data_IF_168196282066
#
_entry.id   IF_168196282066
#
_cell.length_a   1.000
_cell.length_b   1.000
_cell.length_c   1.000
_cell.angle_alpha   90.00
_cell.angle_beta   90.00
_cell.angle_gamma   90.00
#
_symmetry.space_group_name_H-M   'P 1'
#
loop_
_entity.id
_entity.type
_entity.pdbx_description
1 polymer ?
#
# COMPACT_ATOMS: atom_id res chain seq x y z
N UNK A 1 -28.84 44.69 29.93
CA UNK A 1 -28.10 44.60 31.12
C UNK A 1 -28.04 42.88 31.34
N UNK A 2 -26.45 42.37 30.80
CA UNK A 2 -26.21 41.25 30.93
C UNK A 2 -24.67 41.64 31.16
N UNK A 3 -24.09 41.42 32.33
CA UNK A 3 -22.52 41.41 32.90
C UNK A 3 -21.95 40.70 32.40
N UNK A 4 -21.26 40.97 31.70
CA UNK A 4 -20.02 40.13 31.57
C UNK A 4 -18.69 39.68 32.46
N UNK A 5 -18.58 38.55 33.12
CA UNK A 5 -17.29 38.37 33.90
C UNK A 5 -15.81 37.96 33.12
N UNK A 6 -14.50 38.88 33.67
CA UNK A 6 -13.79 38.27 33.18
C UNK A 6 -13.13 37.27 33.39
N UNK A 7 -12.26 36.28 32.28
CA UNK A 7 -11.94 34.84 32.86
C UNK A 7 -10.23 35.22 33.36
N UNK A 8 -9.68 34.50 34.30
CA UNK A 8 -8.79 34.56 34.58
C UNK A 8 -7.71 34.00 34.26
N UNK A 9 -6.31 34.76 33.79
CA UNK A 9 -5.32 34.53 33.33
C UNK A 9 -4.47 33.61 33.71
N UNK A 10 -3.81 32.47 33.16
CA UNK A 10 -3.44 31.31 34.26
C UNK A 10 -1.63 31.95 33.99
N UNK A 11 -0.70 32.10 35.01
CA UNK A 11 0.61 32.91 34.35
C UNK A 11 1.38 31.37 34.45
N UNK A 12 1.99 30.90 33.71
CA UNK A 12 2.99 29.70 33.51
C UNK A 12 4.08 30.31 33.99
N UNK A 13 4.73 29.66 35.42
CA UNK A 13 6.16 30.16 35.35
C UNK A 13 7.55 29.39 34.78
N UNK A 14 7.73 29.81 34.10
CA UNK A 14 9.45 28.76 33.43
C UNK A 14 10.55 29.03 34.62
N UNK A 15 10.77 27.75 34.72
CA UNK A 15 11.66 27.06 35.29
C UNK A 15 13.01 26.98 34.31
N UNK A 16 14.02 28.31 34.57
CA UNK A 16 15.10 28.16 34.01
C UNK A 16 16.14 26.88 34.66
N UNK A 17 16.82 25.70 33.99
CA UNK A 17 17.69 24.69 34.46
C UNK A 17 19.00 25.11 34.02
N UNK A 18 20.07 25.53 34.88
CA UNK A 18 21.19 25.99 34.52
C UNK A 18 21.77 24.82 33.74
N UNK A 19 23.17 25.00 32.56
CA UNK A 19 23.79 24.80 31.43
C UNK A 19 25.10 23.99 32.57
N UNK A 20 25.67 23.08 32.56
CA UNK A 20 26.63 22.84 33.44
C UNK A 20 27.41 22.59 32.25
N UNK A 21 28.70 23.40 32.08
CA UNK A 21 30.23 23.19 30.77
C UNK A 21 30.72 22.42 31.63
N UNK A 22 31.16 21.54 31.38
CA UNK A 22 32.35 20.42 31.70
C UNK A 22 33.43 20.73 30.62
N UNK A 23 34.35 21.41 30.99
CA UNK A 23 35.75 21.07 29.96
C UNK A 23 36.54 20.15 30.35
N UNK A 24 36.89 19.19 29.40
CA UNK A 24 37.86 18.25 29.81
C UNK A 24 39.03 18.40 28.64
N UNK A 25 40.20 19.71 28.93
CA UNK A 25 41.85 19.30 28.07
C UNK A 25 42.24 18.47 29.01
N UNK A 26 43.04 17.97 27.60
CA UNK A 26 43.96 16.62 27.97
C UNK A 26 44.43 15.90 26.86
N UNK A 27 45.22 16.77 26.49
CA UNK A 27 46.29 16.09 25.19
C UNK A 27 47.69 15.95 26.05
N UNK A 28 47.37 14.60 26.39
CA UNK A 28 49.22 14.02 26.07
C UNK A 28 49.73 13.77 25.14
N UNK A 29 50.99 14.53 24.86
CA UNK A 29 51.97 14.32 23.71
C UNK A 29 52.61 13.03 23.98
N UNK A 30 52.80 11.96 23.00
CA UNK A 30 53.57 11.06 22.93
C UNK A 30 55.18 11.47 21.73
N UNK A 31 56.06 10.70 22.13
CA UNK A 31 57.49 10.91 21.46
C UNK A 31 57.40 10.40 20.39
N UNK A 32 58.37 11.37 19.35
CA UNK A 32 58.75 10.99 18.00
C UNK A 32 59.48 9.68 18.32
N UNK A 33 60.01 9.07 17.91
CA UNK A 33 60.90 8.29 17.59
C UNK A 33 61.74 8.03 16.02
N UNK A 34 62.65 7.91 16.12
CA UNK A 34 63.46 8.38 14.87
C UNK A 34 63.43 6.93 14.04
N UNK A 35 63.38 7.18 12.62
CA UNK A 35 63.97 6.18 12.16
C UNK A 35 65.27 5.83 11.76
N UNK A 36 65.80 4.08 12.07
CA UNK A 36 66.76 3.55 11.40
C UNK A 36 66.36 2.81 10.43
N UNK A 37 66.78 2.71 9.49
CA UNK A 37 67.02 1.93 8.34
C UNK A 37 67.72 0.29 8.65
N UNK A 38 67.24 -0.54 8.44
CA UNK A 38 67.34 -1.96 8.45
C UNK A 38 68.43 -2.69 7.01
N UNK A 39 69.55 -3.47 7.60
CA UNK A 39 70.20 -4.25 6.51
C UNK A 39 69.55 -5.28 6.07
N UNK A 40 70.03 -5.07 4.95
CA UNK A 40 69.66 -5.96 3.57
C UNK A 40 70.38 -7.62 4.46
N UNK A 41 69.19 -8.42 4.05
CA UNK A 41 69.78 -9.94 3.93
C UNK A 41 68.77 -10.65 3.38
N UNK A 42 69.28 -11.91 2.49
CA UNK A 42 68.82 -12.88 1.14
C UNK A 42 67.63 -13.38 2.20
N UNK A 43 67.19 -13.80 0.64
CA UNK A 43 65.71 -14.35 0.82
C UNK A 43 65.66 -15.68 1.10
N UNK A 44 65.07 -16.17 2.08
CA UNK A 44 64.13 -17.19 2.11
C UNK A 44 62.83 -17.61 1.69
N UNK A 45 62.48 -17.86 0.87
CA UNK A 45 61.01 -18.22 0.04
C UNK A 45 60.45 -19.10 1.31
N UNK A 46 59.58 -18.79 2.11
CA UNK A 46 58.64 -19.72 3.05
C UNK A 46 57.05 -19.60 1.74
N UNK A 47 57.52 -21.01 2.02
CA UNK A 47 55.70 -21.10 1.34
C UNK A 47 54.83 -20.09 2.07
N UNK A 48 54.15 -19.83 1.64
CA UNK A 48 52.49 -19.16 1.29
C UNK A 48 51.82 -20.14 2.41
N UNK A 49 50.99 -20.43 3.37
CA UNK A 49 50.27 -21.52 3.79
C UNK A 49 48.91 -20.90 2.57
N UNK A 50 48.94 -22.27 1.84
CA UNK A 50 47.53 -22.30 1.33
C UNK A 50 46.49 -21.92 1.66
N UNK A 51 45.69 -21.05 1.25
CA UNK A 51 44.33 -20.11 1.96
C UNK A 51 43.76 -21.29 2.37
N UNK A 52 42.94 -21.68 3.36
CA UNK A 52 42.16 -22.59 3.47
C UNK A 52 40.86 -22.10 3.38
N UNK A 53 40.16 -22.46 1.78
CA UNK A 53 38.76 -22.17 1.93
C UNK A 53 37.82 -21.58 2.98
N UNK A 54 37.86 -20.36 3.23
CA UNK A 54 37.29 -19.85 4.10
C UNK A 54 35.37 -20.14 3.41
N UNK A 55 34.89 -20.85 4.09
CA UNK A 55 33.34 -21.11 3.68
C UNK A 55 32.87 -19.62 3.42
N UNK A 56 31.81 -19.41 2.45
CA UNK A 56 31.07 -18.04 2.43
C UNK A 56 30.64 -18.08 3.33
N UNK A 57 31.12 -16.44 4.54
CA UNK A 57 30.08 -16.05 5.58
C UNK A 57 28.89 -15.44 4.95
N UNK A 58 27.71 -16.46 5.86
CA UNK A 58 26.51 -15.94 5.46
C UNK A 58 26.37 -14.67 5.78
N UNK A 59 25.73 -13.54 4.34
CA UNK A 59 25.21 -12.07 4.72
C UNK A 59 24.91 -11.77 6.09
N UNK A 60 25.14 -10.51 6.90
CA UNK A 60 24.83 -10.61 8.15
C UNK A 60 23.05 -9.89 8.05
N UNK A 61 22.59 -9.78 7.06
CA UNK A 61 21.37 -9.45 7.16
C UNK A 61 20.42 -10.35 6.71
N UNK A 62 21.17 -11.88 5.72
CA UNK A 62 20.47 -12.74 5.84
C UNK A 62 20.32 -13.88 6.74
N UNK A 63 21.45 -13.77 7.98
CA UNK A 63 21.42 -14.64 9.00
C UNK A 63 20.50 -13.62 10.19
N UNK A 64 20.05 -12.80 10.45
CA UNK A 64 19.39 -11.22 11.27
C UNK A 64 17.97 -11.73 10.92
N UNK A 65 17.74 -12.09 9.65
CA UNK A 65 16.15 -12.10 9.54
C UNK A 65 15.62 -13.72 9.52
N UNK A 66 16.76 -14.44 9.22
CA UNK A 66 16.33 -15.87 9.70
C UNK A 66 16.58 -16.36 11.11
N UNK A 67 17.33 -16.05 12.13
CA UNK A 67 16.95 -15.42 13.69
C UNK A 67 16.05 -14.89 13.86
N UNK A 68 15.43 -13.76 13.27
CA UNK A 68 14.13 -13.30 13.71
C UNK A 68 12.83 -13.85 13.42
N UNK A 69 13.20 -15.06 12.14
CA UNK A 69 12.04 -15.72 11.53
C UNK A 69 11.81 -17.02 12.80
N UNK A 70 12.94 -17.49 13.17
CA UNK A 70 13.04 -18.73 14.10
C UNK A 70 12.83 -18.28 15.67
N UNK A 71 12.52 -16.75 16.18
CA UNK A 71 12.31 -16.43 17.07
C UNK A 71 10.85 -16.14 17.03
N UNK A 72 9.97 -15.54 16.25
CA UNK A 72 8.79 -14.99 15.99
C UNK A 72 7.94 -16.83 16.10
N UNK A 73 8.71 -17.73 15.06
CA UNK A 73 8.47 -19.24 15.52
C UNK A 73 7.97 -19.46 16.79
N UNK A 74 9.03 -19.06 17.39
CA UNK A 74 9.37 -19.39 18.82
C UNK A 74 8.42 -19.39 19.67
N UNK A 75 8.17 -18.18 19.63
CA UNK A 75 6.96 -17.04 20.02
C UNK A 75 5.33 -17.25 19.91
N UNK A 76 5.34 -18.37 18.86
CA UNK A 76 4.28 -18.80 18.73
C UNK A 76 3.52 -18.29 17.24
N UNK A 77 4.31 -17.76 16.37
CA UNK A 77 3.31 -17.19 14.97
C UNK A 77 2.88 -18.31 14.16
N UNK A 78 2.11 -18.46 14.20
CA UNK A 78 0.95 -19.14 13.34
C UNK A 78 1.05 -19.14 11.61
N UNK A 79 1.64 -19.68 10.84
CA UNK A 79 1.56 -19.50 9.64
C UNK A 79 0.21 -20.48 8.85
N UNK A 80 -0.63 -19.64 7.69
CA UNK A 80 -1.24 -20.37 7.02
C UNK A 80 -0.50 -21.59 6.20
N UNK A 81 -1.63 -22.54 6.50
CA UNK A 81 -1.30 -24.13 5.18
C UNK A 81 -2.30 -24.49 4.40
N UNK A 82 -2.56 -23.10 3.81
CA UNK A 82 -2.99 -23.14 2.42
C UNK A 82 -2.27 -23.23 1.28
N UNK A 83 -2.07 -24.30 0.23
CA UNK A 83 -1.17 -24.10 -0.53
C UNK A 83 -1.93 -23.46 -1.70
N UNK A 84 -2.98 -22.99 -2.04
CA UNK A 84 -3.62 -21.93 -3.47
C UNK A 84 -2.92 -20.76 -3.11
N UNK A 85 -3.20 -20.03 -1.78
CA UNK A 85 -2.76 -18.94 -1.15
C UNK A 85 -1.26 -18.63 -1.31
N UNK A 86 -0.22 -19.71 -0.93
CA UNK A 86 1.11 -19.97 -1.01
C UNK A 86 1.68 -19.57 -2.48
N UNK A 87 0.94 -20.48 -2.99
CA UNK A 87 1.44 -20.53 -4.70
C UNK A 87 0.89 -18.98 -5.21
N UNK A 88 0.05 -18.23 -4.54
CA UNK A 88 -0.70 -17.39 -5.12
C UNK A 88 0.50 -16.19 -4.65
N UNK A 89 0.49 -15.63 -3.48
CA UNK A 89 1.85 -15.38 -3.10
C UNK A 89 3.32 -15.72 -3.68
N UNK A 90 3.87 -16.73 -3.71
CA UNK A 90 4.76 -16.43 -3.80
C UNK A 90 5.37 -16.60 -5.31
N UNK A 91 3.65 -17.10 -6.18
CA UNK A 91 3.80 -16.68 -7.71
C UNK A 91 4.50 -15.36 -7.99
N UNK A 92 3.50 -14.22 -7.34
CA UNK A 92 3.96 -12.91 -7.72
C UNK A 92 5.16 -12.37 -6.86
N UNK A 93 5.52 -12.58 -6.01
CA UNK A 93 6.16 -12.31 -4.94
C UNK A 93 7.92 -12.93 -5.85
N UNK A 94 8.09 -14.02 -6.09
CA UNK A 94 9.08 -14.66 -6.77
C UNK A 94 9.46 -13.89 -7.86
N UNK A 95 8.35 -13.57 -8.99
CA UNK A 95 8.69 -12.91 -10.21
C UNK A 95 8.88 -11.30 -10.14
N UNK A 96 8.58 -10.74 -8.65
CA UNK A 96 9.06 -9.26 -8.71
C UNK A 96 10.53 -9.44 -8.15
N UNK A 97 10.89 -10.32 -7.38
CA UNK A 97 12.03 -10.67 -6.46
C UNK A 97 13.06 -10.72 -7.71
N UNK A 98 12.85 -11.85 -8.86
CA UNK A 98 13.70 -12.06 -9.43
C UNK A 98 14.12 -10.45 -10.58
N UNK A 99 12.77 -10.10 -10.72
CA UNK A 99 13.64 -8.76 -11.39
C UNK A 99 14.21 -7.89 -10.41
N UNK A 100 14.07 -7.57 -9.62
CA UNK A 100 14.79 -6.60 -8.09
C UNK A 100 16.12 -7.22 -8.67
N UNK A 101 16.57 -8.78 -8.07
CA UNK A 101 18.03 -8.91 -8.02
C UNK A 101 18.83 -8.99 -9.38
N UNK A 102 18.21 -9.12 -10.32
CA UNK A 102 18.53 -8.78 -11.53
C UNK A 102 18.81 -7.60 -12.27
N UNK A 103 18.25 -6.85 -12.04
CA UNK A 103 17.95 -5.28 -12.14
C UNK A 103 18.22 -4.25 -10.78
N UNK A 104 19.11 -4.13 -9.96
CA UNK A 104 19.36 -3.63 -8.91
C UNK A 104 18.62 -1.57 -9.15
N UNK A 105 17.51 -1.41 -8.86
CA UNK A 105 17.06 -0.02 -8.50
C UNK A 105 17.55 0.96 -7.92
N UNK A 106 17.52 1.74 -8.54
CA UNK A 106 18.28 3.23 -7.59
C UNK A 106 17.53 3.39 -6.53
N UNK A 107 18.36 3.26 -5.13
CA UNK A 107 17.74 3.83 -3.39
C UNK A 107 17.67 5.26 -3.74
N UNK A 108 16.67 5.63 -3.17
CA UNK A 108 16.62 7.30 -2.98
C UNK A 108 16.71 6.90 -1.72
N UNK A 109 16.36 6.32 -0.63
CA UNK A 109 16.27 5.63 1.00
C UNK A 109 16.75 4.99 0.94
N UNK A 110 18.39 4.30 2.11
CA UNK A 110 18.68 3.18 2.49
C UNK A 110 20.44 2.89 1.09
N UNK A 111 20.07 1.80 1.02
CA UNK A 111 21.48 1.20 0.20
C UNK A 111 21.07 0.26 -1.18
N UNK A 112 21.54 0.25 -2.30
CA UNK A 112 21.13 -0.80 -3.17
C UNK A 112 22.16 -2.07 -3.00
N UNK A 113 20.71 -3.05 -2.95
CA UNK A 113 21.25 -4.73 -2.55
C UNK A 113 22.63 -4.87 -3.63
N UNK A 114 24.01 -5.56 -3.42
CA UNK A 114 24.86 -5.95 -4.52
C UNK A 114 24.94 -7.26 -4.50
N UNK A 115 24.06 -8.23 -3.63
CA UNK A 115 24.10 -9.61 -3.72
C UNK A 115 22.43 -10.00 -3.86
N UNK A 116 21.89 -10.67 -4.62
CA UNK A 116 20.54 -11.28 -4.53
C UNK A 116 20.23 -11.94 -3.27
N UNK A 117 19.25 -11.56 -3.11
CA UNK A 117 18.45 -12.76 -1.62
C UNK A 117 17.33 -13.76 -2.27
N UNK A 118 17.98 -14.66 -1.64
CA UNK A 118 16.38 -15.49 -1.72
C UNK A 118 15.50 -15.35 -0.99
N UNK A 119 14.53 -15.11 -1.82
CA UNK A 119 12.96 -14.14 -0.98
C UNK A 119 12.30 -15.90 -0.41
N UNK A 120 11.50 -15.79 1.13
CA UNK A 120 10.94 -16.33 1.33
C UNK A 120 9.34 -15.83 1.64
N UNK A 121 8.43 -16.16 1.33
CA UNK A 121 6.87 -15.56 1.25
C UNK A 121 6.26 -16.43 2.24
N UNK A 122 5.69 -15.91 3.23
CA UNK A 122 5.62 -16.58 4.30
C UNK A 122 4.21 -16.07 4.85
N UNK A 123 2.80 -16.72 5.15
CA UNK A 123 1.57 -16.15 5.16
C UNK A 123 1.16 -16.28 6.43
N UNK A 124 0.72 -15.01 7.39
CA UNK A 124 0.49 -15.14 8.88
C UNK A 124 -1.12 -15.42 9.12
N UNK A 125 -1.73 -16.29 9.69
CA UNK A 125 -3.22 -16.46 10.34
C UNK A 125 -3.52 -15.69 11.17
N UNK A 126 -3.24 -14.26 10.65
CA UNK A 126 -3.91 -13.19 11.16
C UNK A 126 -4.59 -12.05 10.59
N UNK A 127 -6.20 -11.41 10.86
CA UNK A 127 -7.02 -11.17 10.73
C UNK A 127 -6.46 -9.59 10.03
N UNK A 128 -5.58 -8.89 10.32
CA UNK A 128 -5.36 -7.79 10.25
C UNK A 128 -4.83 -7.56 9.09
N UNK A 129 -5.26 -6.31 8.33
CA UNK A 129 -4.29 -6.21 6.98
C UNK A 129 -3.02 -5.22 7.46
N UNK A 130 -2.15 -6.46 7.21
CA UNK A 130 -1.08 -6.38 6.90
C UNK A 130 0.56 -7.10 6.72
N UNK A 131 1.25 -6.36 5.95
CA UNK A 131 2.21 -7.19 5.28
C UNK A 131 3.86 -6.30 5.85
N UNK A 132 4.95 -7.02 5.96
CA UNK A 132 5.96 -7.03 6.33
C UNK A 132 7.29 -7.13 6.09
N UNK A 133 8.47 -6.96 5.71
CA UNK A 133 9.52 -7.55 5.55
C UNK A 133 10.80 -7.50 6.65
N UNK A 134 11.33 -8.54 6.83
CA UNK A 134 12.34 -8.17 7.77
C UNK A 134 13.90 -8.69 6.60
N UNK A 135 14.94 -8.49 7.21
CA UNK A 135 16.22 -8.17 6.57
C UNK A 135 16.76 -9.96 5.90
N UNK A 136 17.19 -9.45 4.81
CA UNK A 136 17.55 -10.66 4.01
C UNK A 136 16.58 -11.58 3.18
N UNK A 137 15.35 -10.95 3.30
CA UNK A 137 14.34 -11.50 1.85
C UNK A 137 13.74 -11.55 2.17
N UNK A 138 13.06 -12.04 4.17
CA UNK A 138 11.97 -12.65 4.84
C UNK A 138 10.74 -11.70 4.37
N UNK A 139 9.84 -12.29 3.48
CA UNK A 139 8.38 -11.46 3.45
C UNK A 139 7.21 -11.93 4.19
N UNK A 140 6.44 -11.22 4.83
CA UNK A 140 5.43 -11.95 5.11
C UNK A 140 3.91 -11.08 4.67
N UNK A 141 2.63 -12.31 5.12
CA UNK A 141 1.76 -11.43 4.33
C UNK A 141 0.79 -12.14 5.14
N UNK A 142 -0.14 -11.15 5.96
CA UNK A 142 -1.44 -11.64 6.99
C UNK A 142 -2.39 -11.89 5.38
N UNK A 143 -3.10 -13.22 6.63
CA UNK A 143 -4.54 -13.46 5.95
C UNK A 143 -5.38 -12.41 5.72
N UNK A 144 -5.85 -11.07 6.46
CA UNK A 144 -6.89 -10.14 6.60
C UNK A 144 -6.22 -9.28 5.26
N UNK A 145 -5.25 -9.07 4.62
CA UNK A 145 -4.24 -8.79 3.59
C UNK A 145 -4.90 -9.38 2.88
N UNK A 146 -4.44 -10.64 2.71
CA UNK A 146 -4.88 -11.58 1.59
C UNK A 146 -6.40 -11.35 1.12
N UNK A 147 -7.30 -11.41 1.97
CA UNK A 147 -8.48 -11.22 2.11
C UNK A 147 -9.28 -9.57 1.59
N UNK A 148 -8.23 -8.54 1.74
CA UNK A 148 -8.81 -7.43 1.31
C UNK A 148 -8.02 -6.91 -0.27
N UNK A 149 -7.08 -7.36 -0.36
CA UNK A 149 -6.87 -7.25 -1.76
C UNK A 149 -7.83 -7.73 -3.17
N UNK A 150 -8.10 -7.03 -3.92
CA UNK A 150 -9.32 -7.40 -5.25
C UNK A 150 -8.65 -7.90 -6.33
N UNK A 151 -7.15 -7.75 -6.63
CA UNK A 151 -6.36 -8.32 -7.42
C UNK A 151 -4.92 -8.65 -7.50
N UNK A 152 -4.75 -9.40 -8.23
CA UNK A 152 -3.29 -9.95 -8.15
C UNK A 152 -2.25 -8.53 -8.47
N UNK A 153 -2.27 -7.66 -8.81
CA UNK A 153 -1.96 -6.46 -9.28
C UNK A 153 -2.19 -5.82 -7.83
N UNK A 154 -2.87 -5.55 -6.82
CA UNK A 154 -2.42 -4.76 -5.64
C UNK A 154 -1.89 -5.56 -4.94
N UNK A 155 -2.27 -7.25 -5.21
CA UNK A 155 -1.09 -7.90 -4.60
C UNK A 155 0.57 -7.72 -4.52
N UNK A 156 0.42 -7.63 -5.91
CA UNK A 156 1.85 -7.80 -6.76
C UNK A 156 2.15 -5.70 -5.45
N UNK A 157 1.46 -4.47 -5.88
CA UNK A 157 1.91 -3.84 -4.91
C UNK A 157 2.47 -4.00 -3.35
N UNK A 158 1.68 -4.24 -2.81
CA UNK A 158 2.52 -4.80 -1.51
C UNK A 158 3.34 -5.58 -1.44
N UNK A 159 3.54 -6.97 -2.30
CA UNK A 159 5.02 -7.47 -1.89
C UNK A 159 5.77 -6.76 -2.61
N UNK A 160 6.21 -6.15 -3.93
CA UNK A 160 6.70 -4.94 -4.57
C UNK A 160 7.49 -4.16 -3.64
N UNK A 161 6.64 -3.38 -2.56
CA UNK A 161 6.95 -2.69 -1.49
C UNK A 161 8.02 -3.16 -0.99
N UNK A 162 7.21 -4.07 -0.12
CA UNK A 162 8.02 -5.01 0.87
C UNK A 162 9.37 -5.68 0.33
N UNK A 163 9.29 -5.90 -1.00
CA UNK A 163 10.66 -6.54 -1.64
C UNK A 163 11.94 -5.62 -1.84
N UNK A 164 11.01 -4.18 -1.85
CA UNK A 164 12.43 -3.03 -1.83
C UNK A 164 12.59 -2.67 -0.22
N UNK A 165 11.80 -2.95 0.78
CA UNK A 165 12.17 -2.44 1.95
C UNK A 165 13.02 -3.24 2.21
N UNK A 166 13.48 -4.64 1.79
CA UNK A 166 14.37 -5.70 1.98
C UNK A 166 15.76 -5.25 1.27
N UNK A 167 15.51 -5.34 -0.17
CA UNK A 167 16.26 -4.55 -1.05
C UNK A 167 17.24 -3.98 -0.97
N UNK A 168 16.83 -2.28 -0.51
CA UNK A 168 17.12 -1.21 -0.25
C UNK A 168 17.64 -1.10 1.39
N UNK A 169 17.80 -2.45 2.11
CA UNK A 169 18.24 -2.18 3.40
C UNK A 169 17.46 -1.77 4.47
N UNK A 170 16.21 -1.20 4.41
CA UNK A 170 16.15 -0.47 5.51
C UNK A 170 15.77 -0.41 6.51
N UNK A 171 15.54 -1.72 7.09
CA UNK A 171 15.70 -1.55 8.48
C UNK A 171 17.24 -1.55 8.71
N UNK A 172 18.00 -2.56 8.18
CA UNK A 172 19.32 -1.84 8.29
C UNK A 172 19.95 -0.67 8.66
N UNK A 173 19.65 0.24 7.79
CA UNK A 173 19.76 1.25 7.79
C UNK A 173 19.49 1.97 8.98
N UNK A 174 17.90 1.84 9.44
CA UNK A 174 17.54 2.22 10.23
C UNK A 174 18.06 1.58 11.78
N UNK A 175 18.62 0.76 11.77
CA UNK A 175 19.03 0.33 13.24
C UNK A 175 20.39 1.18 13.49
N UNK A 176 21.30 1.25 11.95
CA UNK A 176 22.48 2.17 12.10
C UNK A 176 22.48 3.44 12.44
N UNK A 177 21.09 3.90 11.84
CA UNK A 177 21.08 5.33 12.28
C UNK A 177 20.78 5.65 14.18
N UNK A 178 19.95 4.46 14.50
CA UNK A 178 19.29 4.04 15.61
C UNK A 178 21.06 3.67 16.90
N UNK A 179 21.80 3.17 16.20
CA UNK A 179 22.80 2.58 16.92
C UNK A 179 23.86 3.00 18.01
N UNK A 180 22.64 3.74 18.85
CA UNK A 180 22.76 3.94 20.23
C UNK A 180 21.93 2.80 21.08
N UNK A 181 21.02 2.09 20.68
CA UNK A 181 20.42 1.23 21.00
C UNK A 181 20.43 0.08 20.70
N UNK A 182 20.33 -1.16 21.77
CA UNK A 182 20.84 -2.09 21.72
C UNK A 182 20.43 -2.64 20.80
N UNK A 183 20.81 -4.01 19.59
CA UNK A 183 20.81 -4.03 18.65
C UNK A 183 19.23 -5.51 18.77
N UNK A 184 19.48 -6.22 19.62
CA UNK A 184 18.96 -7.37 20.01
C UNK A 184 17.60 -6.58 20.91
N UNK A 185 17.35 -5.44 21.38
CA UNK A 185 16.52 -5.19 21.69
C UNK A 185 15.32 -4.16 20.64
N UNK A 186 15.84 -4.20 19.46
CA UNK A 186 15.42 -3.14 18.45
C UNK A 186 14.75 -4.61 17.33
N UNK A 187 15.29 -5.15 17.55
CA UNK A 187 14.37 -6.62 16.53
C UNK A 187 13.52 -7.27 16.87
N UNK A 188 13.50 -7.55 19.01
CA UNK A 188 12.63 -8.05 19.13
C UNK A 188 11.47 -7.09 19.33
N UNK A 189 11.93 -6.02 19.74
CA UNK A 189 10.65 -4.79 19.53
C UNK A 189 9.57 -5.05 18.12
N UNK A 190 10.83 -4.89 16.89
CA UNK A 190 9.92 -4.82 15.69
C UNK A 190 9.47 -6.05 15.42
N UNK A 191 9.58 -7.06 15.97
CA UNK A 191 8.88 -8.72 15.88
C UNK A 191 7.34 -8.67 16.94
N UNK A 192 7.86 -8.14 18.11
CA UNK A 192 6.41 -7.51 18.93
C UNK A 192 5.57 -6.73 18.34
N UNK A 193 5.58 -5.87 17.82
CA UNK A 193 5.22 -4.61 17.11
C UNK A 193 4.41 -5.29 16.00
N UNK A 194 5.30 -6.27 15.13
CA UNK A 194 4.46 -7.10 13.62
C UNK A 194 3.87 -8.34 14.47
N UNK A 195 4.37 -9.04 15.40
CA UNK A 195 3.41 -9.96 16.17
C UNK A 195 2.14 -9.90 16.58
N UNK A 196 1.80 -8.62 17.55
CA UNK A 196 0.66 -8.15 17.89
C UNK A 196 0.72 -8.98 19.40
N UNK A 197 1.61 -8.57 19.62
CA UNK A 197 1.87 -8.96 21.39
C UNK A 197 1.25 -7.99 22.32
N UNK A 198 0.20 -8.67 23.30
CA UNK A 198 -0.37 -7.49 23.57
C UNK A 198 0.14 -6.67 24.70
N UNK A 199 -0.60 -5.16 24.13
CA UNK A 199 0.52 -3.97 24.65
C UNK A 199 0.66 -3.34 26.12
N UNK A 200 0.34 -4.48 27.25
CA UNK A 200 0.52 -4.48 28.45
C UNK A 200 1.72 -5.04 28.54
N UNK A 201 2.10 -6.09 27.75
CA UNK A 201 3.51 -7.17 28.18
C UNK A 201 4.68 -5.88 27.61
N UNK A 202 4.10 -5.60 26.52
CA UNK A 202 5.16 -4.75 25.72
C UNK A 202 5.73 -3.31 26.42
N UNK A 203 4.54 -3.04 27.51
CA UNK A 203 4.45 -1.51 28.22
C UNK A 203 5.25 -2.19 29.39
N UNK A 204 5.68 -3.02 30.34
CA UNK A 204 6.05 -3.79 30.83
C UNK A 204 8.00 -4.09 31.06
N UNK A 205 7.76 -4.14 29.28
CA UNK A 205 9.34 -4.29 29.12
C UNK A 205 9.76 -2.97 28.38
N UNK A 206 9.34 -1.50 28.24
CA UNK A 206 9.48 -0.67 27.33
C UNK A 206 10.09 0.60 28.40
N UNK A 207 11.10 1.03 28.60
CA UNK A 207 11.08 2.25 29.21
C UNK A 207 10.64 3.30 28.03
N UNK A 208 10.29 4.59 28.51
CA UNK A 208 9.94 5.55 27.90
C UNK A 208 11.52 6.39 26.70
N UNK A 209 12.57 5.62 26.85
CA UNK A 209 13.37 6.00 25.78
C UNK A 209 12.86 5.07 24.55
N UNK A 210 12.10 4.11 24.78
CA UNK A 210 12.31 2.99 23.59
C UNK A 210 10.61 3.36 22.92
N UNK A 211 9.59 3.88 23.85
CA UNK A 211 8.76 4.82 22.83
C UNK A 211 9.22 6.09 22.62
N UNK A 212 10.12 6.41 21.96
CA UNK A 212 10.65 7.75 21.35
C UNK A 212 11.59 6.87 20.61
N UNK A 213 11.77 6.11 20.30
CA UNK A 213 12.85 5.34 19.05
C UNK A 213 11.59 4.66 18.19
N UNK A 214 10.58 4.53 19.12
CA UNK A 214 9.71 3.70 17.84
C UNK A 214 8.82 4.99 17.35
N UNK A 215 8.75 6.24 18.25
CA UNK A 215 8.36 7.91 17.52
C UNK A 215 9.37 8.13 16.09
N UNK A 216 10.75 7.94 16.35
CA UNK A 216 11.72 8.53 15.84
C UNK A 216 11.75 7.33 14.17
N UNK A 217 11.66 5.95 14.38
CA UNK A 217 11.27 4.95 13.37
C UNK A 217 10.18 5.48 12.62
N UNK A 218 8.54 6.21 12.94
CA UNK A 218 7.75 6.44 12.58
C UNK A 218 8.08 8.08 11.43
N UNK A 219 9.17 8.70 11.98
CA UNK A 219 9.91 9.92 11.28
C UNK A 219 10.86 9.54 10.36
N UNK A 220 11.67 8.75 10.44
CA UNK A 220 11.98 8.09 9.45
C UNK A 220 11.74 7.12 8.44
N UNK A 221 10.71 6.61 8.74
CA UNK A 221 9.67 5.95 7.56
C UNK A 221 9.15 6.36 6.52
N UNK A 222 8.94 7.98 6.28
CA UNK A 222 8.39 8.64 5.16
C UNK A 222 9.22 8.55 4.00
N UNK A 223 10.65 8.94 4.43
CA UNK A 223 11.58 8.45 3.45
C UNK A 223 12.14 7.18 2.83
N UNK A 224 11.76 5.68 3.71
CA UNK A 224 12.28 4.61 3.06
C UNK A 224 10.57 3.96 2.94
N UNK A 225 9.40 4.96 2.73
CA UNK A 225 8.22 4.63 2.41
C UNK A 225 8.12 5.24 0.73
N UNK A 226 8.79 6.24 0.30
CA UNK A 226 8.20 6.89 -0.92
C UNK A 226 9.65 6.35 -1.44
N UNK A 227 10.72 5.60 -1.11
CA UNK A 227 11.59 4.90 -1.91
C UNK A 227 11.36 3.37 -2.04
N UNK A 228 10.13 2.99 -1.29
CA UNK A 228 9.67 1.73 -1.62
C UNK A 228 8.31 1.16 -2.22
N UNK A 229 7.70 2.64 -2.07
CA UNK A 229 6.74 2.85 -3.46
C UNK A 229 7.43 3.03 -4.75
N UNK A 230 8.53 3.98 -4.86
CA UNK A 230 8.65 4.32 -5.93
C UNK A 230 9.90 3.17 -6.72
N UNK A 231 10.54 2.51 -6.19
CA UNK A 231 10.94 1.03 -6.40
C UNK A 231 9.63 -0.03 -6.49
N UNK A 232 8.94 0.17 -5.99
CA UNK A 232 7.85 -1.09 -5.97
C UNK A 232 6.78 -1.26 -7.18
N UNK A 233 6.31 0.21 -7.69
CA UNK A 233 6.21 0.99 -8.82
C UNK A 233 6.53 -0.10 -9.90
N UNK A 234 7.88 0.66 -9.98
CA UNK A 234 8.84 0.29 -10.91
C UNK A 234 9.15 -2.05 -11.32
N UNK A 235 9.09 -1.85 -9.95
CA UNK A 235 9.21 -3.34 -9.92
C UNK A 235 7.92 -4.31 -10.71
N UNK A 236 6.91 -3.54 -10.09
CA UNK A 236 5.72 -4.51 -10.54
C UNK A 236 5.35 -4.29 -12.16
N UNK A 237 5.85 -2.99 -13.03
CA UNK A 237 5.52 -2.76 -14.24
C UNK A 237 6.60 -3.51 -14.54
N UNK A 238 7.95 -3.78 -14.36
CA UNK A 238 8.89 -4.51 -15.28
C UNK A 238 8.43 -6.01 -15.25
N UNK A 239 7.99 -6.36 -13.81
CA UNK A 239 7.21 -7.91 -13.93
C UNK A 239 5.78 -8.03 -14.58
N UNK A 240 5.27 -7.43 -15.23
CA UNK A 240 4.18 -7.30 -16.12
C UNK A 240 3.04 -7.22 -15.20
N UNK A 241 2.76 -6.93 -14.10
CA UNK A 241 1.79 -6.10 -13.51
C UNK A 241 0.93 -5.07 -13.54
N UNK A 242 -0.31 -4.67 -13.58
CA UNK A 242 -0.53 -3.52 -13.62
C UNK A 242 -0.08 -2.12 -12.23
N UNK A 243 0.75 -1.08 -12.28
CA UNK A 243 1.34 -0.43 -10.91
C UNK A 243 -0.27 0.52 -10.14
N UNK A 244 -0.93 0.39 -11.04
CA UNK A 244 -2.42 1.55 -10.92
C UNK A 244 -2.96 0.39 -9.67
N UNK A 245 -2.56 -0.75 -9.34
CA UNK A 245 -2.79 -2.07 -8.16
C UNK A 245 -2.66 -1.22 -7.01
N UNK A 246 -0.95 -1.13 -6.86
CA UNK A 246 -0.63 -0.37 -5.67
C UNK A 246 -1.33 1.29 -5.53
N UNK A 247 -2.04 2.20 -6.75
CA UNK A 247 -2.77 3.19 -6.18
C UNK A 247 -3.79 2.61 -5.58
N UNK A 248 -4.23 2.07 -5.49
CA UNK A 248 -5.95 1.76 -5.47
C UNK A 248 -5.86 1.31 -4.24
N UNK A 249 -4.82 0.20 -3.60
CA UNK A 249 -4.59 -0.64 -2.17
C UNK A 249 -4.08 0.82 -1.29
N UNK A 250 -3.68 1.52 -1.61
CA UNK A 250 -3.53 2.66 -0.93
C UNK A 250 -4.40 3.69 -0.61
N UNK A 251 -5.30 4.17 -1.49
CA UNK A 251 -6.41 4.59 -1.63
C UNK A 251 -7.42 4.05 -0.29
N UNK A 252 -7.87 2.77 -1.00
CA UNK A 252 -8.34 2.18 -0.35
C UNK A 252 -8.16 2.36 1.15
N UNK A 253 -6.66 1.74 2.01
CA UNK A 253 -6.42 2.23 3.32
C UNK A 253 -6.36 3.20 3.67
N UNK A 254 -6.34 4.41 3.03
CA UNK A 254 -6.63 5.36 3.33
C UNK A 254 -7.59 6.06 3.42
N UNK A 255 -8.57 5.33 2.89
CA UNK A 255 -10.12 5.92 3.35
C UNK A 255 -10.73 4.77 4.59
N UNK A 256 -10.28 3.40 4.65
CA UNK A 256 -10.78 3.08 5.37
C UNK A 256 -10.38 3.38 7.28
N UNK A 257 -8.65 4.04 6.82
CA UNK A 257 -8.20 4.57 8.22
C UNK A 257 -9.24 6.10 8.52
N UNK A 258 -10.00 7.17 7.58
CA UNK A 258 -10.59 8.20 7.44
C UNK A 258 -11.98 7.49 8.24
N UNK A 259 -12.25 6.40 7.88
CA UNK A 259 -13.85 6.18 8.14
C UNK A 259 -14.02 5.05 9.53
N UNK A 260 -12.44 4.94 10.53
CA UNK A 260 -12.46 3.87 11.37
C UNK A 260 -11.15 4.76 12.22
N UNK A 261 -10.76 5.85 12.45
CA UNK A 261 -9.91 6.34 12.86
C UNK A 261 -9.80 5.65 14.16
N UNK A 262 -10.11 5.00 15.18
CA UNK A 262 -10.35 4.47 16.14
C UNK A 262 -9.45 3.06 16.24
N UNK A 263 -9.35 2.34 14.85
CA UNK A 263 -9.20 1.20 14.71
C UNK A 263 -7.55 1.35 14.16
N UNK A 264 -6.44 1.06 14.71
CA UNK A 264 -5.31 0.28 14.57
C UNK A 264 -5.17 -0.38 13.97
N UNK A 265 -4.89 -0.50 12.75
CA UNK A 265 -5.25 -1.32 11.60
C UNK A 265 -3.44 -1.81 11.90
N UNK A 266 -2.92 -2.59 11.22
CA UNK A 266 -1.42 -3.02 11.95
C UNK A 266 -0.51 -2.30 10.94
N UNK A 267 -1.10 -2.56 9.47
CA UNK A 267 -0.19 -1.74 8.50
C UNK A 267 -0.12 -0.45 8.63
N UNK A 268 -1.30 0.60 9.31
CA UNK A 268 -1.01 1.94 9.67
C UNK A 268 -0.13 2.17 10.55
N UNK A 269 0.37 1.54 11.10
CA UNK A 269 1.43 1.55 11.87
C UNK A 269 2.88 1.45 11.87
N UNK A 270 3.00 0.30 10.46
CA UNK A 270 4.33 0.27 9.77
C UNK A 270 4.38 0.64 8.89
N UNK A 271 3.19 1.22 7.82
CA UNK A 271 3.26 2.23 6.34
C UNK A 271 2.08 3.16 6.46
N UNK A 272 2.03 3.95 7.29
CA UNK A 272 1.08 5.52 7.01
C UNK A 272 0.61 5.63 6.04
N UNK A 273 -0.41 5.07 5.40
CA UNK A 273 -0.67 6.25 4.19
C UNK A 273 -1.09 7.47 4.16
N UNK A 274 -0.30 8.25 2.79
CA UNK A 274 -0.85 9.73 2.81
C UNK A 274 -0.62 10.45 1.43
N UNK A 275 -1.47 11.59 1.63
CA UNK A 275 -2.10 11.87 0.27
C UNK A 275 -0.33 11.98 -0.76
N UNK A 276 0.63 12.57 -0.44
CA UNK A 276 2.13 12.38 -0.39
C UNK A 276 2.53 11.22 -1.17
N UNK A 277 2.39 10.29 -0.84
CA UNK A 277 2.94 9.04 -1.18
C UNK A 277 1.75 8.93 -2.73
N UNK A 278 0.00 8.75 -2.28
CA UNK A 278 -0.49 8.36 -3.56
C UNK A 278 -0.27 9.52 -4.51
N UNK A 279 0.28 11.03 -5.07
CA UNK A 279 0.85 11.40 -5.33
C UNK A 279 1.53 11.19 -6.23
N UNK A 280 2.72 11.01 -5.47
CA UNK A 280 3.91 10.36 -6.17
C UNK A 280 4.13 8.81 -7.02
N UNK A 281 2.94 8.23 -6.40
CA UNK A 281 2.38 6.80 -7.16
C UNK A 281 1.74 7.43 -8.19
N UNK A 282 0.79 8.66 -7.96
CA UNK A 282 -0.07 8.93 -9.74
C UNK A 282 0.94 9.10 -10.47
N UNK A 283 2.06 10.40 -9.92
CA UNK A 283 2.83 10.85 -10.91
C UNK A 283 3.71 9.92 -11.48
N UNK A 284 4.20 8.82 -11.17
CA UNK A 284 5.03 8.01 -11.73
C UNK A 284 4.93 7.18 -12.89
N UNK A 285 3.69 6.69 -12.24
CA UNK A 285 3.10 5.90 -13.27
C UNK A 285 2.13 6.63 -14.66
N UNK A 286 2.46 7.89 -14.52
CA UNK A 286 1.86 9.03 -15.56
C UNK A 286 3.09 9.32 -16.15
N UNK A 287 4.43 9.14 -15.75
CA UNK A 287 5.45 9.40 -16.01
C UNK A 287 6.03 8.26 -16.75
N UNK A 288 5.78 6.94 -16.51
CA UNK A 288 5.93 6.00 -17.16
C UNK A 288 4.88 5.70 -18.91
N UNK A 289 3.78 6.69 -19.15
CA UNK A 289 3.31 6.77 -20.07
C UNK A 289 1.82 6.12 -19.84
N UNK A 290 1.66 5.55 -18.59
CA UNK A 290 0.13 4.86 -18.42
C UNK A 290 -1.01 5.55 -17.84
N UNK A 291 -2.05 5.23 -18.21
CA UNK A 291 -3.37 5.67 -17.60
C UNK A 291 -3.77 5.34 -16.43
N UNK A 292 -4.14 5.87 -15.86
CA UNK A 292 -4.65 4.89 -14.39
C UNK A 292 -6.30 4.99 -14.43
N UNK A 293 -5.92 3.70 -14.79
CA UNK A 293 -7.34 2.94 -14.66
C UNK A 293 -8.14 2.29 -13.57
N UNK A 294 -8.62 2.54 -12.61
CA UNK A 294 -8.47 1.37 -11.39
C UNK A 294 -9.49 0.17 -11.98
N UNK A 295 -10.36 0.49 -12.54
CA UNK A 295 -10.98 -0.86 -13.05
C UNK A 295 -10.52 -1.91 -13.48
N UNK A 296 -8.88 -1.78 -13.75
CA UNK A 296 -8.24 -2.75 -14.08
C UNK A 296 -8.28 -3.28 -13.40
N UNK A 297 -8.09 -3.09 -12.19
CA UNK A 297 -7.21 -3.47 -11.07
C UNK A 297 -8.38 -3.90 -9.75
N UNK A 298 -9.50 -3.42 -9.83
CA UNK A 298 -10.84 -3.19 -8.32
C UNK A 298 -11.80 -3.90 -9.13
N UNK A 299 -12.41 -3.73 -8.41
CA UNK A 299 -14.14 -4.89 -8.67
C UNK A 299 -15.11 -3.50 -8.93
N UNK A 300 -14.74 -1.99 -8.47
CA UNK A 300 -15.45 -0.81 -8.32
C UNK A 300 -16.52 -0.39 -10.11
N UNK A 301 -16.92 0.13 -10.51
CA UNK A 301 -17.77 0.48 -11.42
C UNK A 301 -17.55 -0.51 -12.16
N UNK A 302 -18.81 -1.78 -11.75
CA UNK A 302 -18.82 -3.22 -13.15
C UNK A 302 -19.93 -2.91 -13.40
N UNK A 303 -19.80 -2.59 -14.83
CA UNK A 303 -21.18 -2.69 -15.71
C UNK A 303 -21.57 -3.95 -16.33
N UNK A 304 -23.23 -4.31 -15.75
CA UNK A 304 -24.00 -5.36 -16.46
C UNK A 304 -24.73 -4.95 -17.09
N UNK A 305 -25.33 -6.01 -17.79
CA UNK A 305 -26.44 -6.01 -18.63
C UNK A 305 -27.43 -7.28 -17.74
N UNK A 306 -28.67 -6.97 -17.41
CA UNK A 306 -29.65 -8.23 -16.48
C UNK A 306 -30.86 -7.81 -17.26
N UNK A 307 -31.54 -9.48 -17.65
CA UNK A 307 -32.54 -9.64 -17.46
C UNK A 307 -33.68 -9.35 -16.39
N UNK A 308 -34.69 -8.57 -16.13
CA UNK A 308 -35.53 -8.25 -14.88
C UNK A 308 -36.78 -8.12 -15.72
N UNK A 309 -37.81 -9.41 -15.19
CA UNK A 309 -39.08 -9.70 -15.16
C UNK A 309 -39.93 -8.49 -14.67
N UNK A 310 -40.92 -8.02 -15.28
CA UNK A 310 -41.98 -6.87 -15.09
C UNK A 310 -43.12 -7.53 -15.29
N UNK A 311 -43.75 -7.69 -13.85
CA UNK A 311 -44.91 -8.48 -13.44
C UNK A 311 -46.05 -7.72 -13.04
N UNK A 312 -45.83 -6.29 -13.25
CA UNK A 312 -46.96 -5.24 -13.25
C UNK A 312 -46.87 -4.27 -13.95
N UNK A 313 -47.38 -3.28 -14.59
CA UNK A 313 -47.87 -2.44 -15.11
C UNK A 313 -47.87 -1.09 -13.89
N UNK A 314 -47.67 -0.11 -14.65
CA UNK A 314 -48.10 1.19 -13.74
C UNK A 314 -49.33 1.62 -13.03
N UNK A 315 -50.66 0.67 -13.15
CA UNK A 315 -51.69 0.72 -12.82
C UNK A 315 -52.13 -0.68 -11.83
N UNK A 316 -51.02 -1.54 -11.74
CA UNK A 316 -50.99 -2.65 -11.06
C UNK A 316 -51.09 -4.24 -11.83
N UNK A 317 -51.77 -4.18 -12.53
CA UNK A 317 -52.01 -4.85 -13.66
C UNK A 317 -50.95 -5.87 -14.00
N UNK A 318 -51.27 -7.25 -13.79
CA UNK A 318 -50.11 -8.35 -14.47
C UNK A 318 -49.96 -8.25 -15.78
N UNK A 319 -48.83 -7.77 -15.67
CA UNK A 319 -47.79 -8.12 -17.67
C UNK A 319 -46.59 -9.16 -17.27
N UNK A 320 -46.43 -9.51 -18.33
CA UNK A 320 -45.45 -10.53 -18.31
C UNK A 320 -44.59 -10.00 -19.53
N UNK A 321 -43.40 -9.26 -18.85
CA UNK A 321 -42.39 -8.71 -19.64
C UNK A 321 -41.35 -8.52 -19.22
N UNK A 322 -40.33 -8.72 -19.80
CA UNK A 322 -39.22 -8.44 -19.73
C UNK A 322 -38.19 -7.52 -19.95
N UNK A 323 -37.42 -6.78 -19.36
CA UNK A 323 -36.80 -5.66 -19.46
C UNK A 323 -35.39 -6.15 -19.62
N UNK A 324 -34.55 -5.44 -20.28
CA UNK A 324 -33.23 -5.40 -20.02
C UNK A 324 -32.51 -4.50 -18.95
N UNK A 325 -32.09 -4.58 -18.21
CA UNK A 325 -31.25 -3.41 -16.99
C UNK A 325 -30.17 -3.44 -17.25
N UNK A 326 -29.44 -2.39 -17.54
CA UNK A 326 -27.67 -2.07 -17.51
C UNK A 326 -28.05 -1.69 -16.11
N UNK A 327 -26.65 -2.06 -15.36
CA UNK A 327 -26.55 -2.05 -13.95
C UNK A 327 -25.16 -1.34 -13.40
N UNK A 328 -24.38 -0.59 -12.80
CA UNK A 328 -23.50 -0.10 -12.22
C UNK A 328 -23.14 -0.77 -10.81
N UNK A 329 -22.24 -1.42 -10.68
CA UNK A 329 -22.38 -1.99 -9.36
C UNK A 329 -23.34 -2.66 -8.82
N UNK A 330 -23.80 -3.42 -9.40
CA UNK A 330 -25.77 -4.01 -9.41
C UNK A 330 -26.25 -3.09 -9.13
N UNK A 331 -26.71 -1.68 -9.52
CA UNK A 331 -27.53 -0.68 -9.04
C UNK A 331 -28.00 -0.52 -10.23
N UNK A 332 -29.44 -0.02 -10.66
CA UNK A 332 -29.62 0.01 -12.08
C UNK A 332 -29.51 1.55 -12.27
N UNK A 333 -29.27 1.58 -13.53
CA UNK A 333 -28.68 2.97 -14.14
C UNK A 333 -29.88 3.17 -15.61
N UNK A 334 -30.00 2.21 -16.22
CA UNK A 334 -30.96 2.33 -17.22
C UNK A 334 -31.21 1.11 -17.53
N UNK A 335 -32.73 0.82 -17.71
CA UNK A 335 -33.76 -0.16 -17.96
C UNK A 335 -34.52 0.44 -19.43
N UNK A 336 -34.54 -0.92 -20.40
CA UNK A 336 -34.92 -0.41 -21.89
C UNK A 336 -35.20 -2.07 -22.42
N UNK A 337 -36.46 -2.14 -23.28
CA UNK A 337 -36.87 -3.45 -24.05
C UNK A 337 -35.86 -3.72 -25.36
N UNK A 338 -35.40 -3.51 -25.82
CA UNK A 338 -34.56 -3.44 -26.62
C UNK A 338 -32.73 -4.43 -25.61
N UNK A 339 -32.32 -5.56 -26.25
CA UNK A 339 -31.19 -5.74 -25.77
C UNK A 339 -30.33 -5.47 -26.27
N UNK A 340 -30.52 -4.78 -27.64
CA UNK A 340 -29.02 -4.33 -28.21
C UNK A 340 -28.83 -3.18 -27.86
N UNK A 341 -29.80 -2.71 -27.57
CA UNK A 341 -29.56 -0.76 -26.73
C UNK A 341 -28.99 -1.37 -25.34
N UNK A 342 -29.12 -2.15 -24.95
CA UNK A 342 -28.69 -2.47 -23.33
C UNK A 342 -27.14 -2.42 -23.53
N UNK A 343 -26.91 -3.67 -24.30
CA UNK A 343 -25.78 -3.99 -24.71
C UNK A 343 -24.82 -2.96 -25.20
N UNK A 344 -25.61 -1.95 -26.03
CA UNK A 344 -24.05 -0.57 -26.71
C UNK A 344 -24.47 0.31 -25.30
N UNK A 345 -25.44 0.46 -24.79
CA UNK A 345 -25.04 1.29 -23.48
C UNK A 345 -24.28 0.83 -22.71
N UNK A 346 -24.07 0.03 -22.39
CA UNK A 346 -23.46 -1.44 -21.50
C UNK A 346 -21.71 -1.06 -22.08
N UNK A 347 -21.69 -1.01 -23.49
CA UNK A 347 -20.75 -1.29 -24.08
C UNK A 347 -20.26 0.72 -24.04
N UNK A 348 -20.46 1.72 -24.18
CA UNK A 348 -20.48 3.04 -24.33
C UNK A 348 -19.59 3.63 -22.74
N UNK A 349 -20.75 2.76 -22.02
CA UNK A 349 -20.02 3.27 -20.36
C UNK A 349 -18.86 2.61 -20.64
N UNK A 350 -18.58 1.10 -20.47
CA UNK A 350 -17.16 0.72 -20.45
C UNK A 350 -16.77 1.95 -20.64
N UNK A 351 -16.56 1.82 -22.31
CA UNK A 351 -15.11 2.97 -22.58
C UNK A 351 -15.35 4.03 -22.12
N UNK A 352 -16.67 4.49 -21.51
CA UNK A 352 -16.19 5.71 -20.85
C UNK A 352 -15.47 5.83 -19.02
N UNK A 353 -16.14 4.55 -18.70
CA UNK A 353 -15.29 4.23 -17.51
C UNK A 353 -14.13 3.92 -17.46
N UNK A 354 -13.39 3.60 -18.51
CA UNK A 354 -11.59 3.39 -18.70
C UNK A 354 -11.20 4.51 -19.03
N UNK A 355 -11.71 5.24 -18.83
CA UNK A 355 -10.87 6.65 -19.16
C UNK A 355 -11.03 7.34 -17.44
N UNK A 356 -10.35 8.39 -17.39
CA UNK A 356 -10.22 9.19 -15.88
C UNK A 356 -11.47 10.06 -16.91
N UNK A 357 -12.94 9.71 -15.89
CA UNK A 357 -13.62 10.37 -15.70
C UNK A 357 -14.46 11.14 -14.86
N UNK A 358 -14.43 12.51 -14.27
CA UNK A 358 -14.43 13.64 -13.83
C UNK A 358 -16.22 13.29 -13.90
N UNK A 359 -16.27 13.90 -12.47
CA UNK A 359 -17.88 14.31 -12.28
C UNK A 359 -18.79 15.17 -13.34
N UNK A 360 -17.68 16.38 -13.60
CA UNK A 360 -18.45 17.29 -14.69
C UNK A 360 -18.53 16.93 -15.89
N UNK A 361 -17.59 15.76 -16.83
CA UNK A 361 -17.92 14.92 -17.65
C UNK A 361 -19.42 14.66 -17.99
N UNK A 362 -19.72 14.44 -16.99
CA UNK A 362 -21.53 13.52 -16.97
C UNK A 362 -22.09 14.86 -17.03
N UNK A 363 -23.01 14.80 -18.37
CA UNK A 363 -23.99 15.93 -18.40
C UNK A 363 -25.41 15.18 -19.11
N UNK A 364 -26.12 16.03 -18.99
CA UNK A 364 -27.72 15.46 -19.81
C UNK A 364 -28.33 16.25 -20.57
N UNK A 365 -28.67 16.13 -21.78
CA UNK A 365 -29.47 17.03 -22.56
C UNK A 365 -30.29 16.63 -22.87
N UNK A 366 -31.88 17.22 -22.30
CA UNK A 366 -33.32 16.33 -22.81
C UNK A 366 -33.13 14.67 -22.27
N UNK A 367 -33.25 14.06 -23.33
CA UNK A 367 -33.59 12.43 -23.07
C UNK A 367 -31.97 11.97 -23.33
N UNK A 368 -31.12 12.75 -23.30
CA UNK A 368 -29.46 11.99 -23.79
C UNK A 368 -28.59 12.47 -22.27
N UNK A 369 -28.41 11.36 -22.08
CA UNK A 369 -26.93 10.92 -21.52
C UNK A 369 -25.73 11.37 -21.94
N UNK A 370 -25.00 12.08 -21.30
CA UNK A 370 -23.81 11.96 -22.11
C UNK A 370 -22.31 11.92 -21.14
N UNK A 371 -21.62 11.66 -21.64
CA UNK A 371 -20.05 11.35 -21.08
C UNK A 371 -18.73 12.17 -21.97
N UNK A 372 -18.34 12.68 -21.49
CA UNK A 372 -17.23 13.74 -22.24
C UNK A 372 -18.06 14.63 -23.83
N UNK A 373 -18.93 14.80 -23.69
CA UNK A 373 -19.41 15.20 -24.21
C UNK A 373 -20.87 14.16 -25.34
N UNK A 374 -20.10 12.75 -25.44
CA UNK A 374 -20.65 12.14 -26.41
C UNK A 374 -21.83 11.01 -25.54
N UNK A 375 -22.58 11.09 -26.70
CA UNK A 375 -24.41 10.04 -26.03
C UNK A 375 -23.67 8.59 -25.72
N UNK A 376 -23.86 8.63 -24.25
CA UNK A 376 -23.97 7.51 -23.90
C UNK A 376 -25.26 6.44 -23.71
N UNK A 377 -26.16 7.28 -23.31
CA UNK A 377 -27.58 7.01 -23.22
C UNK A 377 -28.51 7.57 -23.42
N UNK A 378 -29.01 7.44 -24.51
CA UNK A 378 -29.91 7.79 -25.25
C UNK A 378 -31.85 7.35 -25.12
N UNK A 379 -32.40 7.48 -24.27
CA UNK A 379 -33.55 7.14 -23.77
C UNK A 379 -35.25 7.73 -24.81
N UNK A 380 -35.77 6.28 -25.05
CA UNK A 380 -36.96 6.73 -26.02
C UNK A 380 -38.24 6.61 -24.99
N UNK A 381 -39.11 7.25 -25.77
CA UNK A 381 -40.29 6.92 -25.20
C UNK A 381 -40.73 5.69 -24.69
N UNK A 382 -40.32 4.33 -26.46
CA UNK A 382 -40.72 3.08 -25.26
C UNK A 382 -39.91 3.08 -24.25
N UNK A 383 -38.90 3.20 -23.45
CA UNK A 383 -38.07 3.19 -22.49
C UNK A 383 -39.09 3.71 -21.32
N UNK A 384 -39.92 5.08 -21.21
CA UNK A 384 -40.41 5.47 -20.30
C UNK A 384 -41.59 4.30 -19.97
N UNK A 385 -42.59 4.09 -21.37
CA UNK A 385 -43.72 3.11 -20.51
C UNK A 385 -43.47 1.97 -19.88
N UNK A 386 -41.78 1.31 -19.88
CA UNK A 386 -41.58 0.24 -19.20
C UNK A 386 -41.99 0.57 -17.74
N UNK A 387 -42.47 -1.03 -16.99
CA UNK A 387 -43.20 -0.77 -15.12
C UNK A 387 -41.80 -0.42 -14.78
N UNK A 388 -41.88 0.74 -13.78
CA UNK A 388 -40.56 1.03 -12.82
C UNK A 388 -39.58 1.71 -13.48
N UNK A 389 -39.96 2.56 -15.05
CA UNK A 389 -39.44 3.52 -15.24
C UNK A 389 -40.32 4.70 -14.49
N UNK A 390 -39.62 6.07 -14.67
CA UNK A 390 -40.57 7.02 -14.82
C UNK A 390 -41.57 7.92 -15.92
N UNK A 391 -42.44 8.40 -16.05
CA UNK A 391 -43.24 8.09 -17.01
C UNK A 391 -42.99 8.68 -18.78
N UNK A 392 -41.51 9.44 -18.14
CA UNK A 392 -41.46 10.38 -19.09
C UNK A 392 -39.79 10.27 -19.59
N UNK A 393 -39.47 10.29 -21.30
CA UNK A 393 -38.08 10.10 -21.67
C UNK A 393 -36.91 11.13 -20.77
N UNK A 394 -37.65 12.09 -20.70
CA UNK A 394 -36.61 13.01 -19.43
C UNK A 394 -36.12 12.55 -18.38
N UNK A 395 -37.57 12.36 -17.68
CA UNK A 395 -37.14 12.06 -16.18
C UNK A 395 -36.93 10.52 -16.12
N UNK A 396 -36.69 9.31 -17.47
CA UNK A 396 -35.83 8.14 -17.05
C UNK A 396 -34.18 8.79 -17.07
N UNK A 397 -34.08 9.66 -17.83
CA UNK A 397 -32.73 10.57 -18.96
C UNK A 397 -31.92 10.80 -17.55
N UNK A 398 -33.12 12.03 -16.73
CA UNK A 398 -32.43 12.46 -15.03
C UNK A 398 -32.10 11.11 -13.96
N UNK A 399 -32.93 10.27 -13.92
CA UNK A 399 -33.11 9.18 -13.23
C UNK A 399 -31.63 8.39 -13.54
N UNK A 400 -31.17 7.89 -14.88
CA UNK A 400 -30.06 7.24 -15.30
C UNK A 400 -28.93 8.23 -15.07
N UNK A 401 -28.84 9.88 -15.29
CA UNK A 401 -27.80 10.36 -15.19
C UNK A 401 -27.81 10.78 -13.45
N UNK A 402 -28.45 10.54 -12.65
CA UNK A 402 -28.08 11.08 -11.63
C UNK A 402 -27.69 9.77 -10.55
N UNK A 403 -27.97 8.36 -11.27
CA UNK A 403 -27.36 7.23 -10.80
C UNK A 403 -25.76 6.86 -11.40
N UNK A 404 -25.51 7.62 -12.35
CA UNK A 404 -24.41 7.43 -12.81
C UNK A 404 -23.51 8.52 -11.79
N UNK A 405 -23.98 9.68 -12.08
CA UNK A 405 -23.20 10.65 -11.11
C UNK A 405 -22.54 10.02 -9.79
N UNK A 406 -23.67 9.35 -8.71
CA UNK A 406 -23.98 9.14 -7.47
C UNK A 406 -22.68 8.05 -7.23
N UNK A 407 -22.39 7.16 -8.28
CA UNK A 407 -21.35 5.92 -8.23
C UNK A 407 -20.18 6.70 -8.74
N UNK A 408 -19.77 7.88 -9.62
CA UNK A 408 -18.29 8.41 -9.66
C UNK A 408 -18.24 9.13 -8.41
N UNK A 409 -19.39 9.61 -8.16
CA UNK A 409 -19.38 10.50 -6.75
C UNK A 409 -18.64 9.65 -5.25
N UNK A 410 -19.41 8.53 -5.12
CA UNK A 410 -18.71 7.47 -4.33
C UNK A 410 -17.30 6.96 -4.76
N UNK A 411 -17.40 6.57 -5.82
CA UNK A 411 -15.58 6.10 -6.30
C UNK A 411 -15.26 7.74 -5.68
N UNK A 412 -15.19 9.06 -6.11
CA UNK A 412 -14.22 10.13 -5.75
C UNK A 412 -13.87 10.16 -4.13
N UNK A 413 -15.33 9.32 -3.10
CA UNK A 413 -15.72 9.81 -1.79
C UNK A 413 -14.32 8.78 -1.11
N UNK A 414 -14.17 7.38 -2.41
CA UNK A 414 -13.79 6.25 -2.08
C UNK A 414 -12.04 6.52 -2.12
N UNK A 415 -11.77 6.94 -3.32
CA UNK A 415 -10.65 7.24 -3.73
C UNK A 415 -9.92 8.84 -2.62
N UNK A 416 -10.53 9.06 -2.47
CA UNK A 416 -10.53 9.88 -0.87
C UNK A 416 -9.35 11.00 -0.61
N UNK A 417 -8.36 10.99 -1.44
CA UNK A 417 -7.21 12.49 -1.34
C UNK A 417 -7.79 13.83 -1.79
#
# INVERSE_FOLDING_TARGET
MFTLRPSRRSTTTAIAAPLLMATLAGFAALPSSSWADPPTTAAKQDKKPAAKDKKPTEDPEVRMGREAHEEMMRSGLKLVSDPKLQERVETIGKKIAAYVNTHPLDATYGAINKTPYDYHFFIVDDPDINAFSLPGGYIYVNKGLLNSVESDDELAGVLGHEIIHAAHHHVAKLQHEQSKVNTQMALGLLAAVLAHIPTQDMANAMTGIQLIALQKVNGYGQNAEQDADHGGVIAMEKSGYNPVGMLTFMERLARDERSRPDVEQGIFRTHPPSKIRADAITDEIKGMGKSINRRDVTNDLKVAVRQVAVNKDADGKPVDLVANEVTLDGKPVFRTLSADRAKETAAALNTLLDTDLQLYDVTRKGNVVLGKGKPIITVTAEDAVIPGNPNTPDLVATQAYKALRTALFKQLLDSGF
#
